data_IF_993671131720
#
_entry.id   IF_993671131720
#
_cell.length_a   1.000
_cell.length_b   1.000
_cell.length_c   1.000
_cell.angle_alpha   90.00
_cell.angle_beta   90.00
_cell.angle_gamma   90.00
#
_symmetry.space_group_name_H-M   'P 1'
#
loop_
_entity.id
_entity.type
_entity.pdbx_description
1 polymer ?
#
# COMPACT_ATOMS: atom_id res chain seq x y z
N UNK A 1 15.59 -6.88 41.33
CA UNK A 1 16.30 -5.92 40.74
C UNK A 1 16.12 -5.80 39.23
N UNK A 2 15.97 -4.27 38.79
CA UNK A 2 15.41 -3.82 37.44
C UNK A 2 16.45 -4.51 36.32
N UNK A 3 16.37 -4.90 35.24
CA UNK A 3 17.37 -5.12 34.30
C UNK A 3 17.56 -4.36 33.53
N UNK A 4 18.87 -4.24 32.83
CA UNK A 4 19.30 -3.12 32.07
C UNK A 4 18.04 -2.85 30.87
N UNK A 5 17.54 -3.96 30.44
CA UNK A 5 16.62 -3.65 29.52
C UNK A 5 14.99 -3.19 30.02
N UNK A 6 14.86 -3.23 31.56
CA UNK A 6 13.72 -2.74 32.02
C UNK A 6 14.48 -0.73 31.94
N UNK A 7 15.42 -0.62 32.57
CA UNK A 7 15.63 1.02 32.75
C UNK A 7 15.67 1.43 31.57
N UNK A 8 16.34 1.10 30.29
CA UNK A 8 16.47 1.36 29.05
C UNK A 8 15.08 1.77 29.04
N UNK A 9 13.89 0.70 28.64
CA UNK A 9 12.46 0.54 28.60
C UNK A 9 11.93 1.99 28.64
N UNK A 10 11.75 1.63 30.31
CA UNK A 10 11.22 3.21 31.19
C UNK A 10 11.57 4.30 30.87
N UNK A 11 13.03 4.58 30.24
CA UNK A 11 13.18 5.71 29.89
C UNK A 11 13.38 6.23 28.30
N UNK A 12 12.38 5.15 27.25
CA UNK A 12 12.57 5.22 26.00
C UNK A 12 10.76 5.27 25.79
N UNK A 13 9.96 5.00 26.89
CA UNK A 13 8.89 5.45 27.68
C UNK A 13 8.30 6.64 27.99
N UNK A 14 9.60 7.32 28.59
CA UNK A 14 9.58 8.61 29.51
C UNK A 14 9.44 9.63 27.63
N UNK A 15 10.67 9.54 27.55
CA UNK A 15 10.97 10.06 25.92
C UNK A 15 9.51 10.05 25.22
N UNK A 16 9.09 9.13 24.46
CA UNK A 16 8.06 8.91 23.57
C UNK A 16 6.78 9.62 24.43
N UNK A 17 6.37 9.70 25.48
CA UNK A 17 5.78 10.54 26.41
C UNK A 17 6.19 12.10 26.13
N UNK A 18 6.84 12.70 26.51
CA UNK A 18 7.45 14.31 26.72
C UNK A 18 7.63 14.61 25.23
N UNK A 19 7.99 13.82 24.24
CA UNK A 19 7.70 13.85 23.16
C UNK A 19 6.31 14.03 22.49
N UNK A 20 5.39 13.66 23.05
CA UNK A 20 3.70 13.59 22.93
C UNK A 20 3.71 12.73 21.70
N UNK A 21 4.42 11.61 21.37
CA UNK A 21 4.33 10.57 20.19
C UNK A 21 3.50 9.28 20.79
N UNK A 22 3.36 9.01 21.71
CA UNK A 22 2.85 7.84 22.69
C UNK A 22 1.74 7.69 21.69
N UNK A 23 1.41 6.76 21.45
CA UNK A 23 0.15 5.98 20.42
C UNK A 23 -0.65 5.22 21.62
N UNK A 24 -1.52 5.68 21.60
CA UNK A 24 -2.85 4.56 22.00
C UNK A 24 -3.88 4.21 21.05
N UNK A 25 -4.14 2.75 21.49
CA UNK A 25 -5.01 2.12 20.51
C UNK A 25 -6.40 2.61 21.03
N UNK A 26 -7.13 2.52 19.40
CA UNK A 26 -8.36 3.03 19.94
C UNK A 26 -9.35 1.56 19.24
N UNK A 27 -10.22 1.35 20.11
CA UNK A 27 -11.01 0.32 20.47
C UNK A 27 -12.65 0.22 19.29
N UNK A 28 -12.05 -0.26 18.39
CA UNK A 28 -13.78 0.10 17.46
C UNK A 28 -14.63 -1.10 17.95
N UNK A 29 -15.93 -0.80 17.82
CA UNK A 29 -16.96 -1.73 18.59
C UNK A 29 -18.01 -1.82 17.10
N UNK A 30 -17.91 -1.77 15.85
CA UNK A 30 -18.71 -2.08 14.74
C UNK A 30 -17.64 -2.70 13.65
N UNK A 31 -18.10 -3.05 12.61
CA UNK A 31 -17.69 -3.36 11.11
C UNK A 31 -16.61 -1.98 11.22
N UNK A 32 -15.93 -1.80 9.83
CA UNK A 32 -15.00 -0.91 9.50
C UNK A 32 -16.37 -0.55 7.97
N UNK A 33 -16.29 0.58 8.47
CA UNK A 33 -16.92 1.47 7.06
C UNK A 33 -17.07 3.23 7.38
N UNK A 34 -18.03 3.57 6.63
CA UNK A 34 -17.40 5.51 6.79
C UNK A 34 -17.61 5.74 8.02
N UNK A 35 -18.68 5.54 8.99
CA UNK A 35 -19.38 5.47 9.96
C UNK A 35 -18.60 4.29 11.16
N UNK A 36 -17.95 4.24 12.20
CA UNK A 36 -17.30 3.51 12.94
C UNK A 36 -18.04 3.72 14.45
N UNK A 37 -18.33 2.98 15.60
CA UNK A 37 -18.26 2.98 16.81
C UNK A 37 -17.18 3.07 17.84
N UNK A 38 -16.53 3.76 18.19
CA UNK A 38 -15.52 3.73 18.91
C UNK A 38 -15.52 3.57 20.65
N UNK A 39 -14.77 2.72 21.56
CA UNK A 39 -15.09 2.98 22.72
C UNK A 39 -14.18 4.04 23.18
N UNK A 40 -14.97 4.85 24.53
CA UNK A 40 -14.30 5.89 24.68
C UNK A 40 -13.37 5.49 25.83
N UNK A 41 -12.82 6.45 26.40
CA UNK A 41 -11.82 5.95 27.96
C UNK A 41 -13.31 5.72 29.40
N UNK A 42 -14.11 6.61 29.33
CA UNK A 42 -15.50 5.93 30.11
C UNK A 42 -16.30 4.66 29.56
N UNK A 43 -15.80 4.29 28.77
CA UNK A 43 -15.96 2.80 28.38
C UNK A 43 -17.57 2.49 27.38
N UNK A 44 -17.74 3.68 27.22
CA UNK A 44 -18.80 4.22 26.38
C UNK A 44 -18.66 4.13 24.83
N UNK A 45 -19.48 4.07 24.23
CA UNK A 45 -19.55 3.68 23.00
C UNK A 45 -20.18 5.01 22.16
N UNK A 46 -19.35 5.51 21.14
CA UNK A 46 -19.95 6.57 20.37
C UNK A 46 -20.10 6.24 18.87
N UNK A 47 -20.54 6.89 17.79
CA UNK A 47 -20.21 6.98 16.24
C UNK A 47 -19.38 8.17 16.28
N UNK A 48 -18.81 7.67 15.10
CA UNK A 48 -17.71 8.95 14.54
C UNK A 48 -17.36 8.57 12.87
N UNK A 49 -17.71 9.75 12.07
CA UNK A 49 -17.28 9.68 10.73
C UNK A 49 -15.32 9.28 10.43
N UNK A 50 -15.21 7.48 9.54
CA UNK A 50 -13.85 7.11 9.57
C UNK A 50 -13.33 7.68 8.56
N UNK A 51 -12.65 8.93 8.92
CA UNK A 51 -11.46 8.95 7.41
C UNK A 51 -10.18 8.59 7.82
N UNK A 52 -9.95 7.76 8.74
CA UNK A 52 -8.40 7.03 8.72
C UNK A 52 -8.67 5.71 8.21
N UNK A 53 -9.54 5.36 7.76
CA UNK A 53 -9.05 3.88 6.80
C UNK A 53 -9.23 3.91 5.65
N UNK A 54 -8.00 2.52 5.51
CA UNK A 54 -7.69 1.80 3.95
C UNK A 54 -8.92 1.75 3.19
N UNK A 55 -10.28 1.50 3.75
CA UNK A 55 -11.30 1.44 3.14
C UNK A 55 -11.81 2.07 1.76
N UNK A 56 -10.57 2.03 0.78
CA UNK A 56 -11.09 2.98 -0.11
C UNK A 56 -12.48 2.73 -0.84
N UNK A 57 -12.89 1.61 -1.18
CA UNK A 57 -13.84 1.69 -2.19
C UNK A 57 -15.30 0.73 -1.04
N UNK A 58 -14.86 0.82 0.24
CA UNK A 58 -16.12 0.69 1.27
C UNK A 58 -16.37 -0.76 1.12
N UNK A 59 -15.50 -2.30 1.03
CA UNK A 59 -15.89 -3.34 0.43
C UNK A 59 -15.72 -4.30 1.91
N UNK A 60 -15.25 -3.88 3.27
CA UNK A 60 -14.29 -4.51 3.48
C UNK A 60 -15.70 -4.99 4.71
N UNK A 61 -16.58 -4.01 4.84
CA UNK A 61 -18.46 -4.77 5.10
C UNK A 61 -19.06 -4.78 4.16
N UNK A 62 -18.41 -5.22 2.88
CA UNK A 62 -19.12 -5.37 1.48
C UNK A 62 -20.11 -6.71 1.60
N UNK A 63 -21.59 -7.01 1.91
CA UNK A 63 -22.51 -7.92 1.80
C UNK A 63 -21.72 -9.31 1.09
N UNK A 64 -21.42 -9.14 -0.19
CA UNK A 64 -21.00 -9.84 -0.89
C UNK A 64 -19.47 -10.72 -0.13
N UNK A 65 -18.90 -9.67 -0.08
CA UNK A 65 -16.99 -9.77 0.69
C UNK A 65 -17.59 -10.67 2.17
N UNK A 66 -18.32 -10.21 2.54
CA UNK A 66 -18.65 -11.36 4.12
C UNK A 66 -19.25 -12.60 3.84
N UNK A 67 -20.17 -12.52 2.64
CA UNK A 67 -21.17 -13.80 2.23
C UNK A 67 -19.77 -15.07 1.75
N UNK A 68 -19.08 -14.75 1.35
CA UNK A 68 -17.92 -14.99 0.63
C UNK A 68 -16.88 -15.32 1.43
N UNK A 69 -16.70 -14.69 2.68
CA UNK A 69 -15.76 -15.36 3.77
C UNK A 69 -16.40 -16.33 4.75
N UNK A 70 -17.55 -15.81 5.08
CA UNK A 70 -17.87 -17.05 5.48
C UNK A 70 -18.71 -18.02 4.95
N UNK A 71 -18.66 -18.19 3.65
CA UNK A 71 -18.45 -19.30 2.91
C UNK A 71 -17.69 -19.90 3.30
N UNK A 72 -16.29 -19.18 2.81
CA UNK A 72 -14.75 -20.22 2.44
C UNK A 72 -15.05 -20.62 4.13
N UNK A 73 -14.89 -19.70 5.27
CA UNK A 73 -14.95 -20.36 6.41
C UNK A 73 -15.56 -22.11 6.74
N UNK A 74 -16.89 -21.80 6.46
CA UNK A 74 -17.79 -22.88 6.13
C UNK A 74 -17.03 -24.49 5.76
N UNK A 75 -16.57 -24.04 4.03
CA UNK A 75 -16.34 -24.98 3.37
C UNK A 75 -14.98 -25.06 3.49
N UNK A 76 -13.80 -24.64 4.37
CA UNK A 76 -12.74 -24.84 4.14
C UNK A 76 -12.27 -24.91 5.43
N UNK A 77 -12.83 -23.99 6.62
CA UNK A 77 -12.59 -24.01 7.67
C UNK A 77 -11.81 -22.73 8.18
N UNK A 78 -11.66 -23.05 9.57
CA UNK A 78 -10.82 -21.43 9.88
C UNK A 78 -9.23 -21.29 9.43
N UNK A 79 -8.56 -21.78 8.98
CA UNK A 79 -7.00 -21.94 8.84
C UNK A 79 -6.40 -23.02 7.76
N UNK A 80 -5.33 -22.95 7.79
CA UNK A 80 -4.69 -23.90 6.98
C UNK A 80 -3.66 -24.63 7.12
N UNK A 81 -3.15 -24.21 8.32
CA UNK A 81 -2.36 -25.06 9.01
C UNK A 81 -1.17 -25.40 8.92
N UNK A 82 -0.61 -24.73 7.52
CA UNK A 82 0.74 -25.27 6.81
C UNK A 82 0.60 -23.83 5.82
N UNK A 83 2.58 -24.42 5.41
CA UNK A 83 2.85 -23.26 4.37
C UNK A 83 2.59 -24.08 3.01
N UNK A 84 2.32 -22.91 1.84
CA UNK A 84 2.08 -22.95 0.56
C UNK A 84 2.49 -24.39 -0.15
N UNK A 85 3.46 -25.01 -0.09
CA UNK A 85 4.38 -26.00 -0.48
C UNK A 85 4.32 -27.40 0.06
N UNK A 86 3.72 -27.62 1.37
CA UNK A 86 3.50 -28.29 1.85
C UNK A 86 2.03 -29.24 2.06
N UNK A 87 1.11 -28.56 2.51
CA UNK A 87 -0.51 -28.98 2.69
C UNK A 87 -1.43 -27.41 2.73
N UNK A 88 -0.65 -26.70 2.35
CA UNK A 88 -1.28 -25.28 2.65
C UNK A 88 -1.67 -24.57 1.69
N UNK A 89 -1.55 -25.14 0.44
CA UNK A 89 -2.34 -24.39 -0.68
C UNK A 89 -3.78 -25.29 -1.17
N UNK A 90 -4.75 -24.42 -1.12
CA UNK A 90 -6.48 -24.60 -1.46
C UNK A 90 -6.68 -23.95 -2.54
N UNK A 91 -7.55 -24.73 -3.08
CA UNK A 91 -8.23 -23.84 -4.44
C UNK A 91 -8.83 -22.52 -4.50
N UNK A 92 -9.50 -22.19 -3.35
CA UNK A 92 -9.55 -20.72 -3.25
C UNK A 92 -8.19 -19.62 -3.46
N UNK A 93 -7.17 -20.01 -3.25
CA UNK A 93 -5.79 -19.05 -3.02
C UNK A 93 -5.67 -19.26 -4.79
N UNK A 94 -5.60 -20.46 -5.44
CA UNK A 94 -5.67 -20.53 -6.85
C UNK A 94 -6.83 -19.52 -7.87
N UNK A 95 -7.39 -19.54 -7.16
CA UNK A 95 -8.82 -18.50 -8.09
C UNK A 95 -8.47 -17.30 -7.35
N UNK A 96 -8.06 -17.06 -6.31
CA UNK A 96 -7.75 -15.42 -5.98
C UNK A 96 -6.42 -14.78 -6.78
N UNK A 97 -5.62 -15.35 -7.02
CA UNK A 97 -4.36 -15.61 -7.59
C UNK A 97 -4.94 -15.12 -8.93
N UNK A 98 -6.44 -16.03 -9.72
CA UNK A 98 -6.14 -15.90 -10.84
C UNK A 98 -7.10 -14.50 -11.20
N UNK A 99 -7.86 -14.10 -10.61
CA UNK A 99 -8.68 -12.73 -10.74
C UNK A 99 -7.23 -11.86 -10.02
N UNK A 100 -6.38 -11.61 -9.00
CA UNK A 100 -5.42 -10.89 -9.16
C UNK A 100 -4.60 -10.36 -10.71
N UNK A 101 -3.88 -11.99 -11.14
CA UNK A 101 -3.51 -11.69 -12.43
C UNK A 101 -4.01 -11.28 -13.57
N UNK A 102 -5.37 -11.53 -13.31
CA UNK A 102 -6.28 -10.90 -14.44
C UNK A 102 -6.58 -9.13 -14.08
N UNK A 103 -6.80 -8.67 -13.04
CA UNK A 103 -6.85 -7.21 -12.39
C UNK A 103 -5.16 -6.84 -12.93
N UNK A 104 -4.24 -7.89 -12.42
CA UNK A 104 -3.07 -6.41 -12.78
C UNK A 104 -2.70 -6.57 -14.46
N UNK A 105 -3.37 -7.59 -15.09
CA UNK A 105 -2.85 -7.95 -16.66
C UNK A 105 -1.92 -8.50 -16.65
N UNK A 106 -0.96 -9.73 -15.63
CA UNK A 106 -0.07 -10.18 -15.85
C UNK A 106 0.09 -11.60 -16.18
N UNK A 107 0.89 -12.27 -15.99
CA UNK A 107 0.84 -13.75 -16.53
C UNK A 107 0.43 -14.69 -15.47
N UNK A 108 0.77 -13.76 -14.21
CA UNK A 108 0.83 -14.58 -13.07
C UNK A 108 0.66 -14.13 -11.66
N UNK A 109 -0.03 -14.56 -10.46
CA UNK A 109 0.53 -13.82 -9.06
C UNK A 109 0.23 -14.75 -7.93
N UNK A 110 0.84 -14.27 -6.85
CA UNK A 110 0.73 -15.48 -5.85
C UNK A 110 0.55 -14.94 -4.65
N UNK A 111 -0.08 -15.05 -3.56
CA UNK A 111 -0.47 -14.34 -2.75
C UNK A 111 0.29 -15.12 -1.11
N UNK A 112 0.50 -14.00 -0.66
CA UNK A 112 1.19 -13.73 1.04
C UNK A 112 0.35 -12.90 2.16
N UNK A 113 0.39 -13.92 3.37
CA UNK A 113 -0.39 -13.30 4.50
C UNK A 113 -0.12 -12.19 4.53
N UNK A 114 0.95 -11.03 3.92
CA UNK A 114 0.95 -9.45 4.36
C UNK A 114 1.28 -9.29 2.78
N UNK A 115 1.77 -8.07 2.78
CA UNK A 115 2.25 -7.11 1.53
C UNK A 115 3.19 -6.84 2.04
N UNK A 116 4.05 -6.79 3.60
CA UNK A 116 5.06 -6.41 3.83
C UNK A 116 6.02 -8.28 3.61
N UNK A 117 5.42 -9.30 3.67
CA UNK A 117 5.72 -10.11 3.13
C UNK A 117 6.12 -10.46 1.52
N UNK A 118 5.24 -10.04 1.30
CA UNK A 118 5.30 -9.87 -0.50
C UNK A 118 6.33 -9.25 -0.84
N UNK A 119 6.64 -7.93 -0.80
CA UNK A 119 7.78 -6.95 -0.65
C UNK A 119 9.04 -7.95 0.16
N UNK A 120 9.34 -8.58 0.99
CA UNK A 120 10.05 -8.82 1.52
C UNK A 120 10.89 -10.08 0.79
N UNK A 121 9.79 -10.83 0.07
CA UNK A 121 10.08 -11.82 -0.53
C UNK A 121 10.66 -11.80 -2.30
N UNK A 122 10.44 -10.40 -2.18
CA UNK A 122 11.16 -10.07 -4.08
C UNK A 122 12.45 -9.60 -4.42
N UNK A 123 13.05 -9.02 -3.21
CA UNK A 123 14.66 -8.66 -3.43
C UNK A 123 15.37 -9.99 -3.08
N UNK A 124 15.39 -10.56 -1.83
CA UNK A 124 16.18 -11.48 -1.12
C UNK A 124 16.13 -12.71 -1.97
N UNK A 125 14.87 -12.56 -2.96
CA UNK A 125 14.89 -14.08 -3.71
C UNK A 125 15.32 -14.11 -5.44
N UNK A 126 15.06 -12.42 -5.86
CA UNK A 126 15.41 -12.14 -7.47
C UNK A 126 16.83 -12.00 -7.53
N UNK A 127 17.50 -11.08 -6.58
CA UNK A 127 18.79 -10.39 -6.93
C UNK A 127 19.40 -11.26 -6.36
N UNK A 128 20.98 -11.26 -7.16
CA UNK A 128 21.67 -11.54 -7.10
C UNK A 128 23.23 -10.53 -7.21
N UNK A 129 24.56 -11.35 -6.21
CA UNK A 129 25.51 -10.55 -6.58
C UNK A 129 25.88 -10.01 -7.73
N UNK A 130 26.36 -8.96 -7.57
CA UNK A 130 26.62 -7.87 -8.49
C UNK A 130 25.01 -7.04 -8.93
N UNK A 131 24.20 -7.09 -8.66
CA UNK A 131 22.79 -6.52 -9.36
C UNK A 131 22.87 -5.62 -8.38
N UNK A 132 22.55 -4.34 -8.49
CA UNK A 132 21.95 -3.23 -7.95
C UNK A 132 20.19 -2.70 -8.35
N UNK A 133 20.25 -2.10 -6.52
CA UNK A 133 18.89 -1.98 -6.25
C UNK A 133 18.65 -0.55 -6.54
N UNK A 134 18.23 0.48 -7.34
CA UNK A 134 17.63 1.88 -7.12
C UNK A 134 16.34 1.99 -6.75
N UNK A 135 16.10 2.59 -5.39
CA UNK A 135 15.39 2.76 -4.59
C UNK A 135 14.26 4.56 -4.45
N UNK A 136 13.06 4.40 -4.71
CA UNK A 136 12.89 5.84 -4.43
C UNK A 136 13.19 6.04 -2.46
N UNK A 137 13.42 6.99 -2.41
CA UNK A 137 13.59 7.57 -0.93
C UNK A 137 12.64 7.69 -0.12
N UNK A 138 11.30 7.74 -0.66
CA UNK A 138 10.00 7.79 0.45
C UNK A 138 9.18 6.43 -0.02
N UNK A 139 9.41 5.39 -0.77
CA UNK A 139 9.54 3.97 -0.30
C UNK A 139 8.62 3.03 0.75
N UNK A 140 7.75 2.70 0.69
CA UNK A 140 6.80 2.25 1.89
C UNK A 140 8.28 1.35 2.53
N UNK A 141 8.82 0.95 4.04
CA UNK A 141 8.95 0.74 5.05
C UNK A 141 9.53 -0.86 4.87
N UNK A 142 8.47 -1.21 3.95
CA UNK A 142 8.71 -2.83 3.69
C UNK A 142 9.81 -3.07 2.54
N UNK A 143 9.20 -2.39 1.79
CA UNK A 143 10.57 -1.99 0.61
C UNK A 143 11.64 -1.91 1.29
N UNK A 144 11.71 -0.93 2.42
CA UNK A 144 13.12 -0.57 2.70
C UNK A 144 13.95 -1.72 2.87
N UNK A 145 13.02 -2.09 3.98
CA UNK A 145 13.83 -3.29 4.44
C UNK A 145 13.93 -4.94 3.91
N UNK A 146 13.29 -5.02 2.76
CA UNK A 146 13.47 -6.10 1.70
C UNK A 146 14.51 -5.67 1.65
N UNK A 147 15.31 -4.41 0.71
CA UNK A 147 16.43 -3.75 -0.07
C UNK A 147 17.53 -4.34 0.97
N UNK A 148 17.15 -3.51 2.33
CA UNK A 148 18.18 -3.74 3.48
C UNK A 148 18.41 -5.40 3.77
N UNK A 149 17.44 -6.40 3.60
CA UNK A 149 17.77 -7.63 4.10
C UNK A 149 18.25 -8.55 3.49
N UNK A 150 17.95 -8.01 1.51
CA UNK A 150 19.04 -8.26 0.53
C UNK A 150 20.26 -8.46 0.14
N UNK A 151 20.48 -7.11 0.43
CA UNK A 151 21.44 -6.76 0.37
C UNK A 151 22.73 -7.31 1.33
N UNK A 152 21.67 -7.84 2.76
CA UNK A 152 22.83 -8.45 4.15
C UNK A 152 22.78 -9.80 3.49
N UNK A 153 22.14 -10.68 2.85
CA UNK A 153 22.15 -11.98 2.46
C UNK A 153 22.65 -12.34 1.09
N UNK A 154 22.68 -11.07 0.01
CA UNK A 154 23.67 -11.77 -1.23
C UNK A 154 25.06 -10.67 -1.05
N UNK A 155 25.98 -10.68 -0.76
CA UNK A 155 27.05 -10.23 -0.77
C UNK A 155 27.29 -9.87 -2.01
N UNK A 156 27.87 -8.41 -2.16
CA UNK A 156 28.29 -7.91 -3.91
C UNK A 156 26.84 -7.26 -4.58
N UNK A 157 25.41 -7.51 -3.55
CA UNK A 157 24.38 -6.94 -3.82
C UNK A 157 24.37 -5.29 -3.86
N UNK A 158 24.64 -4.28 -4.84
CA UNK A 158 24.10 -2.95 -4.60
C UNK A 158 22.73 -2.40 -3.91
N UNK A 159 22.87 -1.21 -3.90
CA UNK A 159 21.89 -0.13 -3.66
C UNK A 159 21.92 1.03 -3.59
N UNK A 160 21.11 1.71 -4.50
CA UNK A 160 21.64 3.29 -4.44
C UNK A 160 20.11 3.85 -4.14
N UNK A 161 19.67 5.34 -3.68
CA UNK A 161 18.48 5.87 -3.53
C UNK A 161 18.47 7.09 -4.35
N UNK A 162 17.06 7.39 -5.14
CA UNK A 162 16.63 8.44 -5.71
C UNK A 162 15.74 9.31 -4.80
N UNK A 163 16.20 10.75 -5.29
CA UNK A 163 15.14 11.77 -4.66
C UNK A 163 13.41 11.31 -4.76
N UNK A 164 12.55 11.70 -3.98
CA UNK A 164 11.10 11.27 -4.16
C UNK A 164 10.33 11.67 -5.70
N UNK A 165 10.16 10.99 -6.82
CA UNK A 165 9.24 11.09 -7.93
C UNK A 165 10.41 12.28 -8.89
N UNK A 166 11.64 11.86 -8.20
CA UNK A 166 12.74 12.86 -9.50
C UNK A 166 13.10 12.20 -10.24
N UNK A 167 12.81 12.17 -11.55
CA UNK A 167 13.18 11.84 -13.00
C UNK A 167 14.50 12.09 -13.31
N UNK A 168 14.64 13.24 -13.39
CA UNK A 168 16.20 13.77 -13.86
C UNK A 168 17.02 14.89 -13.26
N UNK A 169 17.63 15.17 -13.30
CA UNK A 169 18.78 16.38 -12.64
C UNK A 169 19.54 15.09 -11.45
N UNK A 170 20.08 16.09 -10.97
CA UNK A 170 21.21 15.43 -9.29
C UNK A 170 20.01 14.77 -8.66
N UNK A 171 20.88 13.56 -8.46
CA UNK A 171 20.18 12.93 -7.24
C UNK A 171 18.53 12.11 -7.94
N UNK A 172 18.74 12.24 -9.26
CA UNK A 172 17.40 11.32 -9.80
C UNK A 172 17.52 9.85 -10.31
N UNK A 173 16.35 9.45 -10.82
CA UNK A 173 16.52 8.23 -10.87
C UNK A 173 17.49 8.07 -12.29
N UNK A 174 17.29 8.86 -12.97
CA UNK A 174 18.29 9.37 -14.15
C UNK A 174 19.67 8.83 -14.06
N UNK A 175 20.22 9.51 -12.77
CA UNK A 175 21.65 9.66 -12.51
C UNK A 175 22.05 8.42 -12.34
N UNK A 176 20.93 8.04 -11.27
CA UNK A 176 21.36 6.16 -10.77
C UNK A 176 21.80 5.51 -11.66
N UNK A 177 20.97 5.50 -12.54
CA UNK A 177 20.69 4.81 -13.88
C UNK A 177 22.36 4.57 -14.69
N UNK A 178 22.25 5.94 -14.96
CA UNK A 178 23.43 6.14 -15.52
C UNK A 178 25.08 5.27 -14.51
N UNK A 179 25.22 6.33 -13.48
CA UNK A 179 26.02 5.55 -12.32
C UNK A 179 25.66 4.06 -12.10
N UNK A 180 24.80 3.28 -12.39
CA UNK A 180 24.94 1.67 -12.33
C UNK A 180 25.48 1.03 -13.50
N UNK A 181 25.61 1.60 -14.82
CA UNK A 181 25.94 1.47 -15.86
C UNK A 181 27.71 1.77 -15.89
N UNK A 182 28.02 2.62 -15.21
CA UNK A 182 29.22 3.02 -15.68
C UNK A 182 30.00 2.21 -14.35
N UNK A 183 29.63 1.47 -13.38
CA UNK A 183 30.04 1.17 -12.29
C UNK A 183 30.81 -0.30 -12.65
N UNK A 184 32.24 -0.69 -12.39
CA UNK A 184 32.24 -2.01 -12.38
C UNK A 184 31.73 -2.74 -11.34
N UNK A 185 31.50 -2.47 -10.22
CA UNK A 185 30.81 -3.41 -9.10
C UNK A 185 28.93 -3.79 -9.48
N UNK A 186 28.88 -3.08 -10.53
CA UNK A 186 27.38 -3.64 -11.33
C UNK A 186 27.65 -4.33 -12.30
N UNK A 187 28.12 -5.63 -12.53
CA UNK A 187 28.20 -6.31 -13.09
C UNK A 187 26.66 -7.45 -13.90
N UNK A 188 25.50 -7.56 -13.09
CA UNK A 188 24.64 -8.44 -12.81
C UNK A 188 23.50 -7.31 -13.56
N UNK A 189 21.97 -7.35 -13.05
CA UNK A 189 21.14 -6.85 -13.37
C UNK A 189 20.47 -5.48 -12.60
N UNK A 190 19.85 -4.14 -13.02
CA UNK A 190 19.63 -3.11 -12.35
C UNK A 190 17.91 -3.36 -12.62
N UNK A 191 17.65 -2.62 -10.83
CA UNK A 191 16.45 -3.47 -10.48
C UNK A 191 16.33 -1.62 -10.29
N UNK A 192 14.81 -1.36 -10.20
CA UNK A 192 14.11 0.31 -9.75
C UNK A 192 13.07 -0.31 -9.19
N UNK A 193 12.35 0.24 -8.01
CA UNK A 193 11.32 0.48 -7.60
C UNK A 193 11.07 1.22 -6.71
N UNK A 194 9.40 1.11 -7.14
CA UNK A 194 8.89 2.17 -6.49
C UNK A 194 7.36 2.24 -5.94
N UNK A 195 6.91 2.90 -4.80
CA UNK A 195 5.58 2.90 -4.50
C UNK A 195 4.72 3.81 -5.59
N UNK A 196 3.61 2.92 -6.56
CA UNK A 196 2.80 3.62 -7.30
C UNK A 196 1.76 5.02 -6.80
N UNK A 197 1.55 5.22 -5.54
CA UNK A 197 1.02 6.10 -4.49
C UNK A 197 1.25 6.04 -3.38
N UNK A 198 2.15 7.12 -3.27
CA UNK A 198 2.83 7.63 -1.27
C UNK A 198 2.18 7.55 -0.62
N UNK A 199 2.06 6.84 0.27
CA UNK A 199 1.29 6.48 1.56
C UNK A 199 0.90 7.55 1.60
N UNK A 200 1.86 8.78 2.60
CA UNK A 200 2.03 10.12 3.66
C UNK A 200 1.80 11.06 2.30
N UNK A 201 2.05 10.97 1.19
CA UNK A 201 1.87 12.07 0.20
C UNK A 201 0.55 12.42 -0.60
N UNK A 202 0.39 10.92 -1.15
CA UNK A 202 -0.41 11.02 -1.77
C UNK A 202 -0.10 10.77 -3.60
N UNK A 203 0.92 11.61 -3.82
CA UNK A 203 1.91 11.71 -4.90
C UNK A 203 1.23 10.18 -5.81
N UNK A 204 1.85 10.38 -6.60
CA UNK A 204 1.81 9.65 -8.08
C UNK A 204 3.07 9.19 -8.92
N UNK A 205 3.46 8.12 -9.12
CA UNK A 205 5.08 7.77 -9.64
C UNK A 205 4.70 8.12 -11.25
N UNK A 206 5.40 8.57 -12.23
CA UNK A 206 5.25 8.66 -13.40
C UNK A 206 5.79 7.36 -14.10
N UNK A 207 4.62 6.71 -13.93
CA UNK A 207 5.46 4.71 -14.13
C UNK A 207 5.95 5.04 -16.32
N UNK A 208 5.32 5.75 -17.12
CA UNK A 208 5.36 5.98 -18.28
C UNK A 208 7.48 6.50 -18.70
N UNK A 209 7.10 7.47 -17.62
CA UNK A 209 8.55 7.96 -17.89
C UNK A 209 9.73 7.33 -17.18
N UNK A 210 9.31 6.99 -15.90
CA UNK A 210 9.94 5.76 -15.41
C UNK A 210 10.40 4.01 -16.23
N UNK A 211 9.64 3.94 -16.90
CA UNK A 211 9.53 2.77 -17.89
C UNK A 211 10.49 2.70 -19.31
N UNK A 212 10.13 3.89 -20.02
CA UNK A 212 11.50 4.62 -20.55
C UNK A 212 13.09 4.66 -20.12
N UNK A 213 13.38 5.53 -18.70
CA UNK A 213 14.46 5.00 -18.20
C UNK A 213 14.83 3.66 -18.24
N UNK A 214 13.97 2.49 -17.68
CA UNK A 214 14.04 1.59 -17.21
C UNK A 214 14.46 0.54 -18.41
N UNK A 215 13.76 0.79 -19.77
CA UNK A 215 13.85 0.26 -20.98
C UNK A 215 15.72 0.98 -21.82
N UNK A 216 16.21 2.36 -21.42
CA UNK A 216 17.03 2.83 -22.34
C UNK A 216 18.23 1.99 -21.45
N UNK A 217 17.55 1.54 -19.81
CA UNK A 217 19.30 1.37 -19.07
C UNK A 217 19.30 -0.07 -19.29
N UNK A 218 18.05 -0.87 -19.36
CA UNK A 218 17.70 -2.53 -19.60
C UNK A 218 17.19 -3.10 -18.00
N UNK A 219 16.44 -1.95 -17.21
CA UNK A 219 16.33 -1.94 -16.00
C UNK A 219 14.95 -2.82 -15.47
N UNK A 220 14.88 -3.86 -15.20
CA UNK A 220 13.21 -4.41 -14.53
C UNK A 220 13.03 -3.08 -13.52
N UNK A 221 11.70 -2.85 -13.38
CA UNK A 221 10.44 -1.97 -12.99
C UNK A 221 9.88 -2.85 -12.00
N UNK A 222 10.05 -2.60 -10.49
CA UNK A 222 8.93 -2.86 -9.48
C UNK A 222 8.15 -1.98 -9.08
N UNK A 223 7.33 -2.04 -8.94
CA UNK A 223 6.00 -1.12 -8.61
C UNK A 223 4.89 -1.35 -7.40
N UNK A 224 5.17 -0.87 -6.08
CA UNK A 224 4.20 -1.50 -5.23
C UNK A 224 2.89 -0.59 -4.89
N UNK A 225 1.98 -1.14 -5.32
CA UNK A 225 0.59 -0.21 -5.74
C UNK A 225 -0.73 -0.15 -4.27
N UNK A 226 0.10 -0.68 -3.47
CA UNK A 226 -0.71 -0.58 -2.27
C UNK A 226 -1.77 0.26 -2.31
N UNK A 227 -1.65 1.52 -2.69
CA UNK A 227 -2.61 2.59 -3.12
C UNK A 227 -3.14 2.99 -3.44
N UNK A 228 -2.85 2.31 -5.18
CA UNK A 228 -3.49 2.68 -5.90
C UNK A 228 -4.27 1.56 -6.63
N UNK A 229 -4.52 -0.03 -5.88
CA UNK A 229 -5.50 -0.69 -6.34
C UNK A 229 -6.79 0.24 -5.83
N UNK A 230 -7.84 -0.34 -6.60
CA UNK A 230 -9.60 0.54 -6.24
C UNK A 230 -9.56 1.90 -6.23
N UNK A 231 -8.22 2.73 -6.15
CA UNK A 231 -7.84 4.35 -6.13
C UNK A 231 -7.76 4.89 -7.96
N UNK A 232 -7.21 4.21 -8.35
CA UNK A 232 -6.18 4.95 -9.65
C UNK A 232 -7.02 4.02 -10.61
N UNK A 233 -7.22 4.86 -11.69
CA UNK A 233 -7.60 4.05 -13.14
C UNK A 233 -8.88 4.27 -13.22
N UNK A 234 -9.55 3.47 -14.38
CA UNK A 234 -10.75 3.90 -14.94
C UNK A 234 -11.67 2.63 -14.01
N UNK A 235 -10.97 1.61 -13.64
CA UNK A 235 -11.89 0.48 -13.18
C UNK A 235 -11.38 0.28 -11.98
N UNK A 236 -10.22 0.79 -11.42
CA UNK A 236 -9.20 0.87 -10.29
C UNK A 236 -8.40 -0.48 -10.42
N UNK A 237 -7.89 -0.72 -11.55
CA UNK A 237 -6.80 -1.67 -11.27
C UNK A 237 -5.59 -1.02 -10.66
N UNK A 238 -5.18 -0.17 -10.50
CA UNK A 238 -3.98 1.27 -10.08
C UNK A 238 -3.85 2.12 -11.12
N UNK A 239 -1.95 2.54 -10.39
CA UNK A 239 -1.59 3.28 -11.13
C UNK A 239 -1.03 3.18 -12.80
N UNK A 240 -0.63 2.12 -12.85
CA UNK A 240 -0.69 1.67 -14.10
C UNK A 240 -2.24 1.30 -15.27
N UNK A 241 -2.72 1.90 -14.60
CA UNK A 241 -4.32 1.76 -15.46
C UNK A 241 -4.40 3.51 -15.51
N UNK A 242 -3.94 3.80 -14.50
CA UNK A 242 -4.22 5.21 -14.83
C UNK A 242 -3.42 6.27 -16.21
N UNK A 243 -2.32 5.39 -16.03
CA UNK A 243 -1.44 5.93 -17.13
C UNK A 243 -1.37 4.74 -18.54
N UNK A 244 -2.65 4.00 -18.80
CA UNK A 244 -2.78 3.46 -19.55
C UNK A 244 -1.66 2.60 -20.17
N UNK A 245 -1.05 1.99 -19.30
CA UNK A 245 0.03 0.48 -19.15
C UNK A 245 -0.51 -0.71 -18.75
N UNK A 246 -1.90 -0.88 -19.03
CA UNK A 246 -2.66 -2.40 -18.99
C UNK A 246 -2.86 -2.87 -20.24
N UNK A 247 -2.19 -3.81 -20.44
CA UNK A 247 -1.88 -4.87 -21.36
C UNK A 247 -3.80 -5.27 -22.07
N UNK A 248 -4.14 -5.65 -23.02
CA UNK A 248 -4.80 -6.24 -23.67
C UNK A 248 -5.52 -7.04 -22.63
N UNK A 249 -6.93 -7.82 -22.91
CA UNK A 249 -7.79 -8.33 -22.22
C UNK A 249 -7.35 -9.85 -22.02
N UNK A 250 -6.32 -10.31 -22.97
CA UNK A 250 -6.05 -11.64 -23.34
C UNK A 250 -4.90 -11.97 -22.41
N UNK A 251 -4.16 -11.25 -21.75
CA UNK A 251 -3.09 -12.24 -21.59
C UNK A 251 -2.16 -11.59 -22.28
N UNK A 252 -1.88 -11.62 -23.68
CA UNK A 252 -1.45 -11.94 -24.69
C UNK A 252 -1.00 -10.57 -25.28
N UNK A 253 0.49 -10.30 -24.75
CA UNK A 253 0.74 -9.03 -24.16
C UNK A 253 1.66 -8.90 -26.47
N UNK A 254 1.22 -8.37 -27.18
CA UNK A 254 1.93 -7.92 -28.50
C UNK A 254 3.07 -6.72 -27.60
N UNK A 255 4.25 -7.19 -27.71
CA UNK A 255 5.48 -6.31 -27.47
C UNK A 255 5.21 -4.97 -28.88
N UNK A 256 5.22 -3.61 -28.01
CA UNK A 256 5.03 -3.09 -28.88
C UNK A 256 6.40 -3.01 -29.84
N UNK A 257 5.94 -2.30 -31.10
CA UNK A 257 6.73 -2.51 -32.46
C UNK A 257 7.84 -1.44 -31.97
N UNK A 258 8.43 -0.63 -31.08
CA UNK A 258 9.51 -0.05 -30.86
C UNK A 258 10.28 -1.02 -29.55
N UNK A 259 10.17 -2.09 -29.34
CA UNK A 259 10.99 -2.71 -28.53
C UNK A 259 10.75 -2.82 -27.22
N UNK A 260 10.24 -1.65 -26.75
CA UNK A 260 9.52 -1.09 -25.03
C UNK A 260 8.37 -2.25 -24.64
N UNK A 261 8.56 -2.67 -23.32
CA UNK A 261 7.32 -3.34 -22.97
C UNK A 261 6.40 -2.37 -22.54
N UNK A 262 6.29 -1.14 -22.51
CA UNK A 262 5.08 -0.22 -22.22
C UNK A 262 4.54 -0.60 -20.60
N UNK A 263 5.11 -1.49 -20.13
CA UNK A 263 4.48 -2.24 -18.69
C UNK A 263 5.52 -2.13 -17.74
N UNK A 264 5.01 -2.24 -16.49
CA UNK A 264 5.62 -2.78 -15.29
C UNK A 264 6.16 -4.34 -14.88
N UNK A 265 7.08 -4.52 -14.98
CA UNK A 265 7.82 -6.04 -14.75
C UNK A 265 7.07 -6.48 -13.70
N UNK A 266 7.05 -6.25 -12.84
CA UNK A 266 6.93 -6.92 -11.28
C UNK A 266 6.13 -5.87 -10.56
N UNK A 267 4.57 -6.53 -10.13
CA UNK A 267 3.75 -5.68 -9.05
C UNK A 267 4.16 -6.25 -7.55
N UNK A 268 3.76 -5.53 -6.62
CA UNK A 268 2.99 -5.84 -5.39
C UNK A 268 2.15 -5.19 -5.17
N UNK A 269 1.28 -5.55 -3.72
CA UNK A 269 0.03 -4.92 -3.72
C UNK A 269 -0.22 -5.31 -1.98
N UNK A 270 -1.36 -4.65 -1.73
CA UNK A 270 -2.48 -5.50 -0.84
C UNK A 270 -3.64 -5.79 -0.88
N UNK A 271 -3.94 -6.68 -0.64
CA UNK A 271 -5.48 -7.11 -0.22
C UNK A 271 -6.09 -6.42 1.51
N UNK A 272 -5.15 -5.94 2.48
CA UNK A 272 -5.53 -5.65 3.36
C UNK A 272 -5.85 -3.95 3.27
N UNK A 273 -6.19 -3.32 2.01
CA UNK A 273 -6.85 -2.15 1.65
C UNK A 273 -8.15 -1.77 1.06
N UNK A 274 -8.16 -1.20 -0.32
CA UNK A 274 -9.55 -1.63 -1.01
C UNK A 274 -10.10 -2.51 -1.17
N UNK A 275 -9.24 -3.83 -1.46
CA UNK A 275 -9.61 -5.28 -2.06
C UNK A 275 -9.80 -5.87 -0.82
N UNK A 276 -10.80 -5.23 0.15
CA UNK A 276 -11.21 -6.39 1.41
C UNK A 276 -11.50 -5.98 2.62
N UNK A 277 -10.03 -5.15 2.51
CA UNK A 277 -10.05 -5.03 3.70
C UNK A 277 -9.24 -5.80 4.60
N UNK A 278 -9.27 -6.85 4.32
CA UNK A 278 -8.88 -7.85 5.15
C UNK A 278 -7.18 -8.20 5.77
N UNK A 279 -6.58 -9.11 5.75
CA UNK A 279 -4.90 -9.67 5.82
C UNK A 279 -4.75 -10.03 3.86
N UNK A 280 -3.86 -9.76 3.95
CA UNK A 280 -2.43 -10.36 2.74
C UNK A 280 -2.41 -9.30 1.88
N UNK A 281 -1.10 -10.10 1.20
CA UNK A 281 -0.75 -8.88 0.01
C UNK A 281 -0.65 -10.59 -1.10
N UNK A 282 -0.02 -9.49 -2.57
CA UNK A 282 0.25 -10.27 -3.15
C UNK A 282 1.80 -9.68 -4.37
N UNK A 283 2.37 -10.66 -5.26
CA UNK A 283 3.51 -10.61 -6.26
C UNK A 283 2.45 -10.88 -7.77
N UNK A 284 2.73 -10.01 -8.40
CA UNK A 284 2.19 -10.40 -9.54
C UNK A 284 3.12 -9.91 -10.75
N UNK A 285 3.45 -10.90 -12.04
CA UNK A 285 4.21 -10.55 -12.47
C UNK A 285 4.50 -11.86 -14.00
N UNK A 286 5.41 -12.16 -14.78
CA UNK A 286 6.14 -13.05 -15.51
C UNK A 286 5.62 -14.29 -14.51
N UNK A 287 5.73 -15.26 -15.12
CA UNK A 287 5.09 -16.78 -14.27
C UNK A 287 6.38 -16.63 -14.04
N UNK A 288 7.58 -16.94 -14.52
CA UNK A 288 9.24 -17.27 -14.38
C UNK A 288 9.39 -16.56 -12.88
N UNK A 289 9.05 -15.57 -12.95
CA UNK A 289 9.02 -14.66 -11.28
C UNK A 289 8.46 -15.19 -10.27
N UNK A 290 6.87 -15.38 -10.56
CA UNK A 290 5.99 -16.17 -9.57
C UNK A 290 6.53 -17.65 -9.34
N UNK A 291 6.76 -18.07 -10.51
CA UNK A 291 7.80 -19.65 -9.92
C UNK A 291 8.97 -19.74 -8.87
N UNK A 292 9.58 -18.81 -9.16
CA UNK A 292 11.08 -18.84 -8.36
C UNK A 292 10.69 -17.96 -6.87
N UNK A 293 9.85 -17.60 -6.84
CA UNK A 293 9.42 -17.12 -5.73
C UNK A 293 8.35 -17.80 -4.78
N UNK A 294 7.79 -18.85 -5.63
CA UNK A 294 7.17 -20.45 -4.85
C UNK A 294 7.98 -21.37 -4.55
N UNK A 295 9.57 -21.17 -4.85
CA UNK A 295 10.54 -22.21 -4.98
C UNK A 295 11.33 -21.96 -3.80
N UNK A 296 12.05 -20.63 -4.03
CA UNK A 296 12.69 -19.91 -2.73
C UNK A 296 12.29 -18.94 -1.84
N UNK A 297 11.23 -18.36 -1.98
CA UNK A 297 11.21 -17.34 -1.82
C UNK A 297 10.74 -17.89 0.26
N UNK A 298 11.59 -17.08 0.84
CA UNK A 298 11.33 -17.41 2.93
C UNK A 298 10.08 -17.24 2.86
N UNK A 299 9.22 -16.05 2.82
CA UNK A 299 7.77 -15.95 3.30
C UNK A 299 6.75 -16.77 2.77
N UNK A 300 7.30 -17.48 1.44
CA UNK A 300 6.53 -18.67 0.68
C UNK A 300 6.85 -19.70 1.68
N UNK A 301 7.95 -20.45 2.17
CA UNK A 301 8.59 -21.82 2.70
C UNK A 301 8.27 -21.56 4.14
N UNK A 302 8.29 -20.51 4.93
CA UNK A 302 8.51 -20.60 6.24
C UNK A 302 7.54 -19.91 6.89
N UNK A 303 6.35 -19.32 6.31
CA UNK A 303 5.04 -18.55 6.81
C UNK A 303 3.87 -19.64 6.11
N UNK A 304 3.00 -19.45 6.92
CA UNK A 304 1.37 -20.27 6.86
C UNK A 304 1.17 -19.35 5.69
N UNK A 305 0.29 -20.03 4.67
CA UNK A 305 -1.01 -19.52 3.93
C UNK A 305 -1.54 -18.69 4.41
N UNK A 306 -1.92 -17.86 3.54
CA UNK A 306 -2.87 -17.20 3.58
C UNK A 306 -4.70 -16.93 4.53
N UNK A 307 -5.15 -16.93 5.21
CA UNK A 307 -6.58 -17.71 5.58
C UNK A 307 -7.42 -17.90 4.34
N UNK A 308 -7.72 -18.89 4.11
CA UNK A 308 -8.73 -19.71 2.92
C UNK A 308 -10.30 -18.22 2.81
N UNK A 309 -10.75 -17.96 4.02
CA UNK A 309 -11.90 -16.78 4.53
C UNK A 309 -11.33 -15.94 3.69
N UNK A 310 -10.16 -15.29 3.93
CA UNK A 310 -9.26 -14.00 3.62
C UNK A 310 -9.09 -13.81 2.17
N UNK A 311 -8.47 -14.79 1.37
CA UNK A 311 -9.02 -15.19 -0.30
C UNK A 311 -10.04 -15.38 -1.20
N UNK A 312 -10.78 -15.90 -0.45
CA UNK A 312 -12.68 -15.81 -0.96
C UNK A 312 -13.18 -14.09 -0.61
N UNK A 313 -12.65 -13.70 0.44
CA UNK A 313 -13.45 -12.31 0.57
C UNK A 313 -12.73 -11.75 -0.36
N UNK A 314 -10.94 -11.45 -0.41
CA UNK A 314 -10.54 -10.62 -1.49
C UNK A 314 -10.56 -10.85 -3.14
N UNK A 315 -10.72 -11.79 -3.27
CA UNK A 315 -11.50 -13.08 -4.50
C UNK A 315 -12.47 -11.88 -4.73
N UNK A 316 -13.43 -12.03 -4.14
CA UNK A 316 -14.93 -11.41 -4.35
C UNK A 316 -14.86 -9.80 -4.69
N UNK A 317 -13.98 -9.27 -3.50
CA UNK A 317 -13.55 -7.61 -3.80
C UNK A 317 -13.11 -7.07 -4.58
N UNK A 318 -12.15 -8.07 -5.42
CA UNK A 318 -11.81 -7.50 -6.75
C UNK A 318 -12.80 -8.38 -7.80
N UNK A 319 -13.36 -9.42 -8.15
CA UNK A 319 -15.08 -8.93 -8.94
C UNK A 319 -15.73 -8.13 -8.68
N UNK A 320 -16.27 -7.27 -7.29
CA UNK A 320 -16.75 -6.52 -7.56
C UNK A 320 -16.57 -4.94 -7.78
N UNK A 321 -15.06 -5.01 -7.72
CA UNK A 321 -14.53 -3.67 -8.06
C UNK A 321 -14.58 -3.68 -9.86
N UNK A 322 -13.99 -4.91 -10.08
CA UNK A 322 -14.14 -4.69 -11.74
C UNK A 322 -15.58 -4.53 -12.06
N UNK A 323 -16.39 -5.09 -11.66
CA UNK A 323 -18.03 -5.09 -11.86
C UNK A 323 -18.69 -3.53 -11.72
N UNK A 324 -18.14 -3.17 -11.02
CA UNK A 324 -18.77 -1.91 -10.62
C UNK A 324 -17.91 -0.72 -10.59
N UNK A 325 -17.37 -0.15 -11.58
CA UNK A 325 -16.55 0.91 -11.73
C UNK A 325 -17.14 2.05 -11.59
N UNK A 326 -18.23 2.58 -11.33
CA UNK A 326 -19.21 3.72 -10.66
C UNK A 326 -18.33 3.91 -8.94
N UNK A 327 -17.72 2.75 -8.43
CA UNK A 327 -17.30 2.77 -7.25
C UNK A 327 -16.18 3.45 -6.89
N UNK A 328 -15.42 3.30 -8.29
CA UNK A 328 -14.10 4.12 -8.24
C UNK A 328 -14.38 5.66 -8.43
N UNK A 329 -15.60 5.71 -9.75
CA UNK A 329 -15.80 7.32 -9.91
C UNK A 329 -16.42 7.75 -9.01
N UNK A 330 -17.46 7.07 -7.89
CA UNK A 330 -18.12 7.67 -6.66
C UNK A 330 -16.72 7.87 -5.92
N UNK A 331 -16.05 7.22 -5.27
CA UNK A 331 -14.65 7.81 -5.13
C UNK A 331 -13.69 9.20 -5.70
N UNK A 332 -13.99 8.80 -6.61
CA UNK A 332 -13.17 10.56 -7.34
C UNK A 332 -13.74 11.59 -7.07
N UNK A 333 -15.24 11.54 -7.11
CA UNK A 333 -16.34 12.42 -6.87
C UNK A 333 -15.99 13.21 -5.71
N UNK A 334 -15.92 12.08 -4.69
CA UNK A 334 -15.85 12.30 -3.05
C UNK A 334 -14.34 12.84 -2.83
N UNK A 335 -12.99 12.66 -3.17
CA UNK A 335 -11.83 12.30 -3.05
C UNK A 335 -11.62 14.54 -3.71
N UNK A 336 -12.45 15.01 -5.33
CA UNK A 336 -12.82 15.99 -5.30
C UNK A 336 -13.65 17.63 -4.88
N UNK A 337 -14.43 17.08 -4.22
CA UNK A 337 -15.35 17.17 -3.29
C UNK A 337 -14.52 17.91 -2.23
N UNK A 338 -14.02 16.74 -1.01
CA UNK A 338 -13.50 16.76 0.16
C UNK A 338 -12.21 18.00 -0.40
N UNK A 339 -11.58 17.72 -1.04
CA UNK A 339 -10.24 18.54 -1.34
C UNK A 339 -11.10 20.21 -1.71
N UNK A 340 -11.24 19.95 -2.39
CA UNK A 340 -12.30 21.46 -2.30
C UNK A 340 -13.31 22.45 -1.08
N UNK A 341 -13.84 21.42 -0.36
CA UNK A 341 -14.08 21.94 0.92
C UNK A 341 -13.14 22.18 1.49
N UNK A 342 -11.88 21.45 1.97
CA UNK A 342 -11.13 21.33 3.13
C UNK A 342 -10.25 22.69 2.76
N UNK A 343 -9.71 23.35 1.39
CA UNK A 343 -9.22 24.22 0.73
C UNK A 343 -9.87 25.51 1.17
N UNK A 344 -11.63 25.45 0.64
CA UNK A 344 -11.95 26.53 1.43
C UNK A 344 -12.54 27.07 2.58
N UNK A 345 -12.11 26.11 3.51
CA UNK A 345 -11.88 25.83 4.88
C UNK A 345 -10.23 26.05 5.29
N UNK A 346 -9.73 27.14 4.18
CA UNK A 346 -8.37 27.67 4.66
C UNK A 346 -7.57 26.83 4.86
N UNK A 347 -7.33 25.22 4.99
CA UNK A 347 -6.80 24.32 5.29
C UNK A 347 -5.38 23.97 3.98
N UNK A 348 -4.36 23.65 4.35
CA UNK A 348 -3.35 23.28 3.31
C UNK A 348 -3.29 22.10 3.29
N UNK A 349 -4.22 21.32 1.90
CA UNK A 349 -4.17 20.08 1.54
C UNK A 349 -3.47 19.91 0.35
N UNK A 350 -2.21 19.01 0.26
CA UNK A 350 -1.89 18.43 -0.46
C UNK A 350 -2.56 18.50 -2.07
N UNK A 351 -2.10 18.49 -3.03
CA UNK A 351 -2.62 18.38 -4.23
C UNK A 351 -2.39 17.04 -5.00
N UNK A 352 -3.66 16.09 -4.70
CA UNK A 352 -3.43 14.74 -5.82
C UNK A 352 -4.35 14.14 -6.01
N UNK A 353 -4.74 13.21 -7.21
CA UNK A 353 -5.95 13.05 -7.33
C UNK A 353 -6.18 11.68 -6.55
N UNK A 354 -5.47 11.47 -5.84
CA UNK A 354 -5.75 10.14 -4.90
C UNK A 354 -6.50 10.41 -3.65
N UNK A 355 -6.89 8.78 -2.83
CA UNK A 355 -8.03 9.14 -2.08
C UNK A 355 -7.94 9.77 -0.23
N UNK A 356 -5.64 9.99 -0.25
CA UNK A 356 -4.85 10.34 0.39
C UNK A 356 -5.01 11.89 0.40
N UNK A 357 -5.69 12.56 1.41
CA UNK A 357 -6.14 13.94 1.23
C UNK A 357 -4.68 14.35 2.78
N UNK A 358 -4.04 14.66 3.00
CA UNK A 358 -2.72 15.74 3.58
C UNK A 358 -3.22 16.46 3.93
N UNK A 359 -3.66 16.98 5.24
CA UNK A 359 -3.58 18.59 5.54
C UNK A 359 -2.14 18.86 6.18
N UNK A 360 -1.60 19.50 5.70
CA UNK A 360 -0.03 19.88 6.53
C UNK A 360 -0.10 20.75 7.52
N UNK A 361 0.06 20.38 8.78
CA UNK A 361 0.13 21.40 10.00
C UNK A 361 1.41 21.81 10.44
N UNK A 362 2.20 20.77 9.92
CA UNK A 362 3.81 21.13 9.93
C UNK A 362 4.65 20.74 12.16
N UNK A 363 3.84 21.02 13.14
CA UNK A 363 3.98 20.86 14.00
C UNK A 363 3.47 19.05 14.78
N UNK A 364 4.06 18.52 15.07
CA UNK A 364 3.90 16.62 15.42
C UNK A 364 2.78 17.17 16.22
N UNK A 365 3.07 17.98 17.71
CA UNK A 365 2.23 17.89 18.75
C UNK A 365 0.83 18.76 18.20
N UNK A 366 1.01 19.48 17.68
CA UNK A 366 0.08 20.05 16.79
C UNK A 366 -0.93 19.01 15.94
N UNK A 367 -0.67 18.43 15.25
CA UNK A 367 -0.85 17.77 14.56
C UNK A 367 -1.83 16.14 15.59
N UNK A 368 -1.50 16.11 16.15
CA UNK A 368 -1.88 15.08 17.63
C UNK A 368 -3.04 15.77 18.28
N UNK A 369 -3.11 16.64 18.98
CA UNK A 369 -3.74 17.40 19.72
C UNK A 369 -5.08 17.70 18.73
N UNK A 370 -4.87 18.11 17.48
CA UNK A 370 -5.94 18.10 16.38
C UNK A 370 -6.26 17.13 16.15
N UNK A 371 -5.79 15.70 15.81
CA UNK A 371 -6.47 14.46 15.58
C UNK A 371 -6.98 14.11 16.90
N UNK A 372 -6.84 14.28 18.42
CA UNK A 372 -7.92 13.82 19.40
C UNK A 372 -8.99 15.25 19.09
N UNK A 373 -8.70 16.05 19.14
CA UNK A 373 -10.02 17.10 19.22
C UNK A 373 -10.90 16.81 18.11
N UNK A 374 -10.09 16.07 16.71
CA UNK A 374 -11.41 15.77 15.80
C UNK A 374 -12.28 14.76 16.18
N UNK A 375 -11.71 13.44 16.70
CA UNK A 375 -12.47 12.44 17.32
C UNK A 375 -13.65 12.61 18.31
N UNK A 376 -13.44 13.69 19.32
CA UNK A 376 -14.17 14.49 20.45
C UNK A 376 -15.50 14.96 19.75
N UNK A 377 -15.14 15.79 18.60
CA UNK A 377 -16.02 16.02 17.80
C UNK A 377 -16.68 15.01 16.95
N UNK A 378 -16.69 14.45 16.72
CA UNK A 378 -17.08 12.92 16.15
C UNK A 378 -16.61 12.37 14.86
N UNK A 379 -15.19 12.88 14.78
CA UNK A 379 -14.35 12.61 13.45
C UNK A 379 -13.35 11.70 13.42
N UNK A 380 -13.23 10.70 13.14
CA UNK A 380 -12.00 10.31 13.17
C UNK A 380 -10.31 10.23 12.25
N UNK A 381 -9.93 10.71 12.23
CA UNK A 381 -8.72 11.11 11.57
C UNK A 381 -7.56 11.32 12.74
N UNK A 382 -6.32 10.55 11.58
CA UNK A 382 -4.84 10.27 12.31
C UNK A 382 -3.99 11.55 12.00
N UNK A 383 -3.63 11.87 13.33
CA UNK A 383 -2.08 12.63 13.35
C UNK A 383 -0.99 12.36 12.76
N UNK A 384 -0.01 12.33 11.80
CA UNK A 384 1.09 11.91 11.59
C UNK A 384 2.06 13.25 11.67
N UNK A 385 3.60 12.55 12.26
CA UNK A 385 4.84 13.47 12.39
C UNK A 385 5.61 12.58 12.85
N UNK A 386 6.88 12.85 13.21
CA UNK A 386 7.84 12.37 13.34
C UNK A 386 8.16 11.23 14.08
N UNK A 387 8.71 9.95 13.65
CA UNK A 387 9.68 9.95 12.76
C UNK A 387 8.54 9.10 11.45
N UNK A 388 7.79 8.98 11.56
CA UNK A 388 6.51 8.61 10.88
C UNK A 388 6.94 9.70 9.19
N UNK A 389 6.59 11.19 9.24
CA UNK A 389 6.96 11.70 8.51
C UNK A 389 8.29 12.55 8.70
N UNK A 390 9.10 13.55 7.84
CA UNK A 390 10.08 14.31 8.16
C UNK A 390 9.55 15.62 9.94
N UNK A 391 10.93 16.04 10.09
CA UNK A 391 10.34 16.69 11.46
C UNK A 391 9.93 18.41 10.68
N UNK A 392 8.80 19.14 10.95
CA UNK A 392 8.32 20.06 10.23
C UNK A 392 7.30 19.52 9.10
N UNK A 393 7.26 18.65 8.96
CA UNK A 393 6.11 18.30 8.02
C UNK A 393 4.57 17.19 8.58
N UNK A 394 4.55 17.28 9.76
CA UNK A 394 3.45 17.01 10.58
C UNK A 394 1.90 17.04 10.01
N UNK A 395 1.22 16.51 9.59
CA UNK A 395 0.12 16.41 9.01
C UNK A 395 -1.13 15.41 9.91
N UNK A 396 -2.23 15.95 9.46
CA UNK A 396 -3.77 15.17 9.43
C UNK A 396 -3.95 14.42 8.07
N UNK A 397 -3.66 13.24 8.20
CA UNK A 397 -4.28 12.32 6.80
C UNK A 397 -5.46 11.84 6.91
N UNK A 398 -6.14 12.41 6.01
CA UNK A 398 -7.28 11.94 5.76
C UNK A 398 -7.44 11.41 4.71
N UNK A 399 -8.23 10.07 5.18
CA UNK A 399 -8.26 8.88 3.75
C UNK A 399 -10.20 9.13 3.13
N UNK A 400 -10.79 9.35 1.98
CA UNK A 400 -11.51 9.39 1.50
C UNK A 400 -12.25 7.84 1.08
N UNK A 401 -13.60 7.91 1.19
CA UNK A 401 -14.26 6.69 0.91
C UNK A 401 -15.07 6.69 -0.41
N UNK A 402 -15.46 5.64 -0.77
CA UNK A 402 -16.57 5.72 -1.88
C UNK A 402 -17.77 5.50 -1.02
N UNK A 403 -17.57 4.89 0.87
CA UNK A 403 -18.48 4.70 1.03
C UNK A 403 -19.11 5.71 1.97
N UNK A 404 -18.16 6.68 1.75
CA UNK A 404 -18.22 8.47 2.30
C UNK A 404 -19.41 8.77 1.50
N UNK A 405 -20.81 9.22 2.30
CA UNK A 405 -21.70 10.68 1.58
C UNK A 405 -21.21 11.68 1.79
N UNK A 406 -21.46 12.86 1.06
CA UNK A 406 -21.48 14.42 0.89
C UNK A 406 -21.39 14.36 2.76
N UNK A 407 -22.68 14.44 3.00
CA UNK A 407 -22.77 14.67 4.44
C UNK A 407 -21.89 14.37 5.16
N UNK A 408 -20.72 13.24 5.74
CA UNK A 408 -19.50 12.40 6.20
C UNK A 408 -18.53 13.84 5.65
N UNK A 409 -18.60 13.97 4.71
CA UNK A 409 -17.60 15.20 4.46
C UNK A 409 -17.72 16.20 4.41
N UNK A 410 -18.80 16.72 4.79
CA UNK A 410 -19.21 18.37 5.35
C UNK A 410 -19.05 18.15 6.98
N UNK A 411 -19.48 17.16 7.31
CA UNK A 411 -19.17 16.61 8.46
C UNK A 411 -18.01 16.87 9.39
N UNK A 412 -16.80 16.07 8.63
CA UNK A 412 -15.53 16.41 8.35
C UNK A 412 -14.74 17.82 8.60
N UNK A 413 -15.20 18.51 7.28
CA UNK A 413 -15.36 20.27 6.94
C UNK A 413 -15.64 20.98 8.17
N UNK A 414 -16.63 20.06 8.96
CA UNK A 414 -17.40 21.59 10.06
C UNK A 414 -16.72 21.64 10.95
N UNK A 415 -15.74 19.92 11.32
CA UNK A 415 -15.07 20.09 12.68
C UNK A 415 -13.83 20.14 12.39
N UNK A 416 -13.08 20.46 11.30
CA UNK A 416 -11.64 20.95 11.12
C UNK A 416 -12.16 22.56 11.25
N UNK A 417 -12.89 23.54 11.00
CA UNK A 417 -13.37 24.42 11.38
C UNK A 417 -13.74 24.75 13.08
N UNK A 418 -14.01 23.86 13.76
CA UNK A 418 -13.89 24.52 15.26
C UNK A 418 -12.15 23.50 15.68
N UNK A 419 -11.29 23.28 14.83
CA UNK A 419 -9.91 23.85 15.80
C UNK A 419 -9.03 24.96 15.78
#
# INVERSE_FOLDING_TARGET
>A
MATIFDTRTDKLFEQLKEQRVWKTLQMLESPMDAVVRIKGPDGKQFECACFCSNNYLGLANHPEVVEAGLKGLKDWGAGTASVRFICGTFTPHEECEHEIARMMGTESAYTFVSCWNANEAVFPTLCEAGDIIISDELNHASIIDSVRLATVIKKGLNKSLYKNNLLKGENSLEQRLKEAKASKDVTGQIWVVTDGVFSMEGSIADLPAMRRLCDEYGAILVVDDSHGHGVMGKTGRGTHEHWGMVGGSDGATKARSDGGSGRVDIFTGTLGKALGGGAGGFVAGPRRVIELLIQRGRPTLFSNALPVTVACSSKKAIEIMLREPQRVAKLRDNVAYARQKIKAAGFNVLESPTAICPIIVGDTAKAIAMSKRLLELGVFVIGFGYPVVAEGHARLRCQISAAHSMGDIDELVGALKKL
#
